data_IF_737946008225
#
_entry.id   IF_737946008225
#
_cell.length_a   1.000
_cell.length_b   1.000
_cell.length_c   1.000
_cell.angle_alpha   90.00
_cell.angle_beta   90.00
_cell.angle_gamma   90.00
#
_symmetry.space_group_name_H-M   'P 1'
#
loop_
_entity.id
_entity.type
_entity.pdbx_description
1 polymer ?
#
# COMPACT_ATOMS: atom_id res chain seq x y z
N UNK A 1 12.44 22.25 -83.24
CA UNK A 1 13.10 20.99 -82.45
C UNK A 1 14.72 21.95 -82.30
N UNK A 2 15.08 22.47 -81.09
CA UNK A 2 15.98 23.03 -80.72
C UNK A 2 16.51 22.24 -79.14
N UNK A 3 17.19 22.44 -78.54
CA UNK A 3 19.21 22.56 -78.90
C UNK A 3 19.94 23.23 -77.58
N UNK A 4 21.37 22.08 -77.69
CA UNK A 4 22.36 22.40 -77.09
C UNK A 4 22.25 22.47 -75.35
N UNK A 5 23.62 22.29 -74.83
CA UNK A 5 24.73 22.37 -74.30
C UNK A 5 24.86 22.23 -72.61
N UNK A 6 25.93 20.95 -72.38
CA UNK A 6 27.32 21.45 -71.33
C UNK A 6 27.24 22.83 -70.54
N UNK A 7 27.57 22.12 -69.24
CA UNK A 7 28.53 22.82 -68.54
C UNK A 7 28.32 23.76 -67.65
N UNK A 8 28.89 23.56 -66.05
CA UNK A 8 29.45 24.35 -65.28
C UNK A 8 28.65 24.41 -63.93
N UNK A 9 29.53 24.48 -63.12
CA UNK A 9 29.55 24.65 -61.43
C UNK A 9 28.32 25.05 -60.53
N UNK A 10 28.04 25.49 -59.38
CA UNK A 10 28.78 25.86 -58.22
C UNK A 10 28.47 25.73 -56.72
N UNK A 11 29.10 24.80 -55.98
CA UNK A 11 29.08 25.44 -54.42
C UNK A 11 28.10 24.93 -53.61
N UNK A 12 28.12 24.10 -52.16
CA UNK A 12 27.96 24.63 -50.75
C UNK A 12 26.61 24.07 -50.24
N UNK A 13 27.15 22.90 -49.23
CA UNK A 13 26.41 22.68 -47.81
C UNK A 13 26.11 23.85 -46.80
N UNK A 14 25.60 23.97 -45.58
CA UNK A 14 24.29 22.64 -44.98
C UNK A 14 23.11 22.52 -44.45
N UNK A 15 22.50 21.53 -43.60
CA UNK A 15 21.85 21.59 -42.36
C UNK A 15 20.14 21.74 -42.21
N UNK A 16 20.13 21.17 -41.30
CA UNK A 16 18.83 20.37 -40.03
C UNK A 16 18.04 19.75 -40.84
N UNK A 17 18.53 18.17 -39.86
CA UNK A 17 17.08 17.79 -39.16
C UNK A 17 15.63 18.10 -38.70
N UNK A 18 15.05 16.45 -39.55
CA UNK A 18 14.68 15.52 -38.14
C UNK A 18 14.43 14.65 -38.93
N UNK A 19 14.05 13.49 -37.93
CA UNK A 19 13.55 12.70 -37.72
C UNK A 19 12.30 11.53 -38.65
N UNK A 20 13.00 10.43 -38.42
CA UNK A 20 12.09 9.32 -38.77
C UNK A 20 12.28 8.31 -38.62
N UNK A 21 11.36 7.41 -37.94
CA UNK A 21 11.02 6.40 -37.19
C UNK A 21 11.20 5.17 -38.12
N UNK A 22 12.10 3.93 -37.41
CA UNK A 22 11.56 3.20 -37.66
C UNK A 22 12.50 1.66 -37.15
N UNK A 23 11.88 0.02 -36.26
CA UNK A 23 12.23 -0.68 -35.16
C UNK A 23 12.76 -1.25 -36.07
N UNK A 24 13.79 -2.26 -35.58
CA UNK A 24 13.91 -3.27 -35.61
C UNK A 24 14.55 -4.59 -34.20
N UNK A 25 14.03 -5.21 -34.17
CA UNK A 25 13.83 -6.46 -32.83
C UNK A 25 15.00 -7.21 -33.27
N UNK A 26 15.58 -7.65 -33.10
CA UNK A 26 16.84 -8.89 -32.84
C UNK A 26 18.66 -8.36 -32.67
N UNK A 27 18.82 -8.51 -31.68
CA UNK A 27 20.06 -8.33 -31.41
C UNK A 27 20.25 -9.68 -30.17
N UNK A 28 20.76 -10.14 -30.07
CA UNK A 28 21.32 -11.70 -29.40
C UNK A 28 22.46 -11.82 -27.99
N UNK A 29 22.24 -10.98 -26.81
CA UNK A 29 23.55 -10.78 -26.27
C UNK A 29 23.52 -12.48 -25.36
N UNK A 30 24.11 -13.06 -25.50
CA UNK A 30 24.68 -14.07 -25.00
C UNK A 30 25.50 -13.73 -23.61
N UNK A 31 24.84 -14.03 -22.65
CA UNK A 31 25.49 -13.69 -21.18
C UNK A 31 25.68 -15.17 -20.56
N UNK A 32 27.05 -15.51 -20.01
CA UNK A 32 27.23 -15.93 -19.35
C UNK A 32 26.50 -17.18 -17.83
N UNK A 33 25.96 -18.23 -18.07
CA UNK A 33 25.69 -18.69 -17.08
C UNK A 33 26.47 -19.04 -16.29
N UNK A 34 26.52 -18.73 -14.93
CA UNK A 34 27.33 -19.02 -13.83
C UNK A 34 26.74 -19.01 -12.44
N UNK A 35 25.59 -18.43 -12.30
CA UNK A 35 25.63 -18.90 -10.94
C UNK A 35 23.67 -19.66 -11.04
N UNK A 36 23.54 -20.84 -10.18
CA UNK A 36 22.33 -21.43 -10.38
C UNK A 36 21.29 -20.86 -9.43
N UNK A 37 21.61 -20.00 -8.34
CA UNK A 37 20.53 -19.23 -7.60
C UNK A 37 20.49 -17.99 -8.77
N UNK A 38 21.36 -17.30 -9.55
CA UNK A 38 20.53 -16.17 -10.47
C UNK A 38 19.80 -16.86 -11.54
N UNK A 39 20.00 -18.43 -12.13
CA UNK A 39 18.74 -18.74 -13.02
C UNK A 39 17.59 -19.03 -12.64
N UNK A 40 17.41 -19.63 -11.49
CA UNK A 40 16.07 -19.50 -10.69
C UNK A 40 15.46 -18.30 -10.32
N UNK A 41 15.92 -17.24 -10.43
CA UNK A 41 15.77 -15.88 -10.28
C UNK A 41 14.86 -15.48 -11.32
N UNK A 42 16.37 -15.66 -12.51
CA UNK A 42 16.08 -14.72 -13.94
C UNK A 42 14.73 -15.96 -14.19
N UNK A 43 14.70 -16.93 -14.18
CA UNK A 43 13.47 -17.46 -14.67
C UNK A 43 12.13 -17.23 -14.19
N UNK A 44 11.95 -16.47 -12.68
CA UNK A 44 11.07 -15.96 -12.18
C UNK A 44 10.62 -14.88 -12.61
N UNK A 45 11.97 -13.81 -12.99
CA UNK A 45 11.54 -12.32 -13.40
C UNK A 45 11.02 -12.57 -15.01
N UNK A 46 11.31 -12.99 -15.58
CA UNK A 46 10.61 -13.41 -16.82
C UNK A 46 9.10 -13.94 -17.37
N UNK A 47 9.43 -14.60 -16.17
CA UNK A 47 7.35 -15.44 -15.77
C UNK A 47 6.89 -13.76 -15.18
N UNK A 48 7.32 -12.95 -14.20
CA UNK A 48 6.60 -12.11 -13.83
C UNK A 48 6.16 -10.76 -15.48
N UNK A 49 7.11 -10.92 -15.89
CA UNK A 49 7.11 -10.00 -17.02
C UNK A 49 5.87 -10.59 -18.76
N UNK A 50 6.17 -11.76 -18.41
CA UNK A 50 4.78 -12.38 -19.54
C UNK A 50 3.32 -12.33 -18.81
N UNK A 51 3.35 -12.04 -17.33
CA UNK A 51 2.26 -12.05 -16.71
C UNK A 51 1.75 -10.74 -16.57
N UNK A 52 1.57 -10.22 -18.04
CA UNK A 52 0.80 -8.85 -18.36
C UNK A 52 -0.34 -8.93 -19.10
N UNK A 53 -0.50 -9.79 -19.53
CA UNK A 53 -1.81 -10.18 -20.34
C UNK A 53 -3.15 -11.13 -19.66
N UNK A 54 -3.06 -11.51 -18.32
CA UNK A 54 -3.79 -12.65 -17.61
C UNK A 54 -4.64 -11.54 -17.00
N UNK A 55 -5.79 -12.22 -16.49
CA UNK A 55 -6.99 -11.74 -15.91
C UNK A 55 -6.31 -12.54 -14.23
N UNK A 56 -6.98 -11.38 -13.39
CA UNK A 56 -7.02 -11.89 -11.96
C UNK A 56 -6.59 -13.20 -10.93
N UNK A 57 -6.56 -13.90 -11.55
CA UNK A 57 -5.94 -15.18 -10.29
C UNK A 57 -4.98 -16.40 -10.49
N UNK A 58 -4.54 -16.10 -11.47
CA UNK A 58 -3.16 -16.45 -12.05
C UNK A 58 -2.08 -15.87 -12.22
N UNK A 59 -2.02 -14.85 -11.58
CA UNK A 59 -0.99 -14.00 -11.83
C UNK A 59 0.58 -13.80 -10.72
N UNK A 60 0.05 -14.43 -9.73
CA UNK A 60 0.74 -14.93 -8.52
C UNK A 60 0.84 -16.09 -7.65
N UNK A 61 1.41 -16.88 -7.93
CA UNK A 61 1.50 -17.96 -6.68
C UNK A 61 1.11 -17.43 -5.68
N UNK A 62 0.05 -18.10 -4.64
CA UNK A 62 -0.25 -17.63 -3.39
C UNK A 62 0.70 -17.16 -2.67
N UNK A 63 2.05 -18.13 -2.60
CA UNK A 63 3.47 -17.51 -1.88
C UNK A 63 4.06 -16.32 -2.36
N UNK A 64 3.90 -16.28 -3.06
CA UNK A 64 4.49 -14.71 -3.85
C UNK A 64 3.76 -13.72 -3.47
N UNK A 65 2.12 -13.76 -3.22
CA UNK A 65 1.41 -13.12 -2.99
C UNK A 65 1.35 -12.14 -1.85
N UNK A 66 1.89 -13.00 -0.84
CA UNK A 66 2.37 -13.04 0.99
C UNK A 66 3.18 -12.28 1.34
N UNK A 67 4.65 -12.91 0.16
CA UNK A 67 5.85 -12.33 0.26
C UNK A 67 5.62 -10.58 0.23
N UNK A 68 5.03 -10.22 -1.16
CA UNK A 68 4.60 -9.18 -1.72
C UNK A 68 3.97 -8.43 -0.78
N UNK A 69 2.75 -8.70 -0.51
CA UNK A 69 2.30 -7.67 0.11
C UNK A 69 2.84 -7.79 1.89
N UNK A 70 3.39 -8.56 2.49
CA UNK A 70 3.81 -8.57 4.21
C UNK A 70 5.45 -7.47 3.24
N UNK A 71 5.73 -7.44 2.38
CA UNK A 71 6.85 -6.39 2.54
C UNK A 71 6.53 -4.72 2.09
N UNK A 72 5.39 -4.56 1.70
CA UNK A 72 4.74 -3.56 1.11
C UNK A 72 4.18 -3.23 2.78
N UNK A 73 3.02 -3.92 3.17
CA UNK A 73 3.13 -3.89 4.82
C UNK A 73 3.74 -2.94 5.74
N UNK A 74 4.89 -3.83 5.93
CA UNK A 74 6.04 -3.62 6.53
C UNK A 74 6.87 -2.14 6.19
N UNK A 75 7.12 -1.87 4.82
CA UNK A 75 7.68 -0.69 4.49
C UNK A 75 6.84 0.42 4.83
N UNK A 76 5.77 0.14 4.88
CA UNK A 76 4.48 1.25 5.35
C UNK A 76 4.39 1.78 6.92
N UNK A 77 4.86 0.04 7.58
CA UNK A 77 4.78 0.62 9.26
C UNK A 77 6.09 1.02 9.36
N UNK A 78 7.11 0.50 8.66
CA UNK A 78 8.22 1.22 9.13
C UNK A 78 8.95 2.77 8.76
N UNK A 79 8.04 3.22 7.76
CA UNK A 79 7.81 4.74 7.55
C UNK A 79 7.09 5.48 8.68
N UNK A 80 5.83 4.51 9.10
CA UNK A 80 5.21 5.16 9.93
C UNK A 80 5.89 5.20 11.63
N UNK A 81 6.19 4.00 12.11
CA UNK A 81 7.19 3.99 13.10
C UNK A 81 8.16 4.86 13.60
N UNK A 82 9.02 5.23 12.16
CA UNK A 82 10.24 6.13 12.27
C UNK A 82 9.24 7.83 12.22
N UNK A 83 8.68 8.01 11.79
CA UNK A 83 7.56 8.93 12.33
C UNK A 83 6.69 9.52 13.31
N UNK A 84 6.80 8.46 14.10
CA UNK A 84 5.82 8.52 15.62
C UNK A 84 7.32 8.67 16.37
N UNK A 85 8.37 7.74 15.90
CA UNK A 85 9.31 8.11 17.22
C UNK A 85 10.05 9.85 17.41
N UNK A 86 10.19 10.22 16.27
CA UNK A 86 10.83 11.93 16.50
C UNK A 86 9.72 12.57 17.33
N UNK A 87 8.73 12.80 17.38
CA UNK A 87 7.06 12.84 17.76
C UNK A 87 6.72 12.68 19.24
N UNK A 88 7.66 13.05 20.01
CA UNK A 88 6.81 12.85 21.65
C UNK A 88 5.56 13.48 21.74
N UNK A 89 4.19 13.30 20.70
CA UNK A 89 3.28 13.50 21.16
C UNK A 89 2.19 12.03 21.73
N UNK A 90 2.62 12.06 22.54
CA UNK A 90 1.28 11.02 23.39
C UNK A 90 0.05 11.60 22.16
N UNK A 91 -0.90 10.76 21.19
CA UNK A 91 -1.73 11.23 20.94
C UNK A 91 -2.40 12.46 21.70
N UNK A 92 -2.57 13.57 21.75
CA UNK A 92 -3.19 14.65 21.88
C UNK A 92 -4.79 14.16 22.08
N UNK A 93 -4.98 13.96 23.23
CA UNK A 93 -6.21 13.24 23.54
C UNK A 93 -6.25 14.63 24.05
N UNK A 94 -7.61 15.07 23.21
CA UNK A 94 -8.57 16.81 23.58
C UNK A 94 -8.65 16.65 25.20
N UNK A 95 -7.49 17.03 25.73
CA UNK A 95 -7.83 16.84 27.46
C UNK A 95 -9.38 17.32 27.40
N UNK A 96 -10.56 16.62 28.24
CA UNK A 96 -11.95 17.01 28.02
C UNK A 96 -11.51 17.64 29.58
N UNK A 97 -11.16 19.13 29.63
CA UNK A 97 -11.65 19.96 30.25
C UNK A 97 -13.36 20.28 29.79
N UNK A 98 -14.30 19.52 31.34
CA UNK A 98 -14.77 19.65 31.52
C UNK A 98 -15.49 20.80 32.67
N UNK A 99 -16.37 21.33 31.60
CA UNK A 99 -17.04 23.01 32.11
C UNK A 99 -18.30 22.88 31.82
N UNK A 100 -19.15 21.76 32.97
CA UNK A 100 -20.22 21.81 32.15
C UNK A 100 -21.54 23.74 32.87
N UNK A 101 -21.46 24.13 31.47
CA UNK A 101 -22.30 25.36 31.76
C UNK A 101 -22.99 25.99 30.69
N UNK A 102 -24.27 24.83 31.01
CA UNK A 102 -25.89 25.79 30.28
C UNK A 102 -25.88 26.06 28.76
N UNK A 103 -26.69 26.06 28.17
CA UNK A 103 -27.56 26.62 27.02
C UNK A 103 -26.82 27.02 26.12
N UNK A 104 -27.00 26.96 24.33
CA UNK A 104 -27.83 27.48 23.25
C UNK A 104 -27.79 26.69 22.15
N UNK A 105 -28.69 26.36 21.23
CA UNK A 105 -28.66 25.79 19.93
C UNK A 105 -28.23 25.48 19.04
N UNK A 106 -27.54 24.38 18.78
CA UNK A 106 -26.86 24.10 17.58
C UNK A 106 -27.11 22.36 17.31
N UNK A 107 -27.98 22.02 16.86
CA UNK A 107 -28.28 20.71 16.42
C UNK A 107 -27.31 20.12 14.92
N UNK A 108 -26.20 20.65 14.76
CA UNK A 108 -25.51 20.04 13.73
C UNK A 108 -24.19 19.60 14.43
N UNK A 109 -23.64 19.90 15.38
CA UNK A 109 -21.94 19.92 15.71
C UNK A 109 -21.82 18.78 17.28
N UNK A 110 -22.97 18.60 17.60
CA UNK A 110 -23.32 17.66 18.04
C UNK A 110 -22.66 15.92 18.18
N UNK A 111 -23.66 15.82 17.20
CA UNK A 111 -23.65 14.52 16.20
C UNK A 111 -22.29 14.22 14.96
N UNK A 112 -21.58 15.50 15.08
CA UNK A 112 -20.09 15.31 14.41
C UNK A 112 -19.04 14.60 15.45
N UNK A 113 -19.17 15.65 16.76
CA UNK A 113 -18.47 14.93 17.54
C UNK A 113 -18.14 13.77 18.37
N UNK A 114 -19.66 13.20 18.59
CA UNK A 114 -19.78 11.75 18.62
C UNK A 114 -19.38 10.81 17.60
N UNK A 115 -20.02 10.92 15.94
CA UNK A 115 -18.92 10.28 15.10
C UNK A 115 -17.90 10.48 15.55
N UNK A 116 -16.59 11.68 15.72
CA UNK A 116 -15.21 11.45 15.68
C UNK A 116 -14.79 10.32 16.76
N UNK A 117 -15.24 10.52 17.69
CA UNK A 117 -15.42 10.07 19.56
C UNK A 117 -15.31 8.73 19.08
N UNK A 118 -16.22 7.83 18.67
CA UNK A 118 -16.45 6.16 17.88
C UNK A 118 -15.65 6.02 16.90
N UNK A 119 -15.47 6.72 16.23
CA UNK A 119 -14.38 6.73 15.00
C UNK A 119 -12.95 5.81 15.83
N UNK A 120 -12.77 6.85 16.49
CA UNK A 120 -11.32 6.99 17.58
C UNK A 120 -11.14 5.68 18.42
N UNK A 121 -12.19 5.46 19.26
CA UNK A 121 -12.16 4.26 19.48
C UNK A 121 -12.20 2.86 18.88
N UNK A 122 -12.57 2.92 17.20
CA UNK A 122 -12.98 1.73 17.03
C UNK A 122 -11.55 1.62 16.03
N UNK A 123 -10.84 2.73 16.03
CA UNK A 123 -9.29 2.21 15.40
C UNK A 123 -8.60 1.96 16.78
N UNK A 124 -8.55 2.32 17.74
CA UNK A 124 -7.99 2.46 18.95
C UNK A 124 -8.12 0.65 19.37
N UNK A 125 -9.55 0.41 19.11
CA UNK A 125 -9.33 -1.31 19.16
C UNK A 125 -8.78 -1.93 18.84
N UNK A 126 -7.86 -2.03 17.76
CA UNK A 126 -6.64 -2.83 17.02
C UNK A 126 -5.24 -2.37 17.96
N UNK A 127 -5.09 -1.33 18.24
CA UNK A 127 -3.61 -1.51 18.81
C UNK A 127 -3.75 -2.35 19.97
N UNK A 128 -2.67 -3.08 20.23
CA UNK A 128 -2.23 -3.94 20.71
C UNK A 128 -1.07 -3.17 22.29
N UNK A 129 -1.10 -3.90 23.54
CA UNK A 129 -0.70 -3.52 24.29
C UNK A 129 1.05 -4.04 23.72
N UNK A 130 1.48 -4.71 23.05
CA UNK A 130 3.00 -5.37 22.53
C UNK A 130 2.78 -5.68 21.39
N UNK A 131 3.87 -5.21 20.32
CA UNK A 131 4.34 -5.53 18.99
C UNK A 131 4.49 -7.00 18.92
N UNK A 132 3.97 -7.54 17.92
CA UNK A 132 3.73 -8.96 18.01
C UNK A 132 5.46 -9.48 17.78
N UNK A 133 5.71 -10.67 18.41
CA UNK A 133 7.42 -10.96 17.58
C UNK A 133 7.11 -11.86 16.26
N UNK A 134 6.29 -11.83 16.14
CA UNK A 134 6.16 -12.76 14.79
C UNK A 134 5.84 -11.82 13.10
N UNK A 135 6.66 -12.08 12.44
CA UNK A 135 6.67 -11.15 11.40
C UNK A 135 5.41 -10.91 10.51
N UNK A 136 5.26 -10.23 10.39
CA UNK A 136 3.83 -10.12 9.37
C UNK A 136 3.77 -11.22 7.82
N UNK A 137 5.09 -11.41 7.19
CA UNK A 137 4.90 -12.90 6.50
C UNK A 137 4.75 -13.65 6.91
N UNK A 138 5.13 -14.66 8.20
CA UNK A 138 4.65 -15.78 8.92
C UNK A 138 3.32 -15.39 9.64
N UNK A 139 2.83 -14.12 9.73
CA UNK A 139 1.58 -14.50 10.46
C UNK A 139 0.85 -14.44 9.32
N UNK A 140 0.78 -14.22 8.22
CA UNK A 140 -0.26 -13.87 6.90
C UNK A 140 -0.04 -15.60 6.38
N UNK A 141 1.25 -16.00 6.51
CA UNK A 141 1.67 -17.72 6.21
C UNK A 141 1.03 -18.76 7.39
N UNK A 142 0.77 -18.46 8.26
CA UNK A 142 0.55 -19.05 9.44
C UNK A 142 -1.47 -19.29 9.06
N UNK A 143 -1.80 -17.83 8.79
CA UNK A 143 -3.40 -17.85 8.19
C UNK A 143 -3.82 -18.07 7.48
N UNK A 144 -3.32 -18.79 5.86
CA UNK A 144 -3.27 -19.15 4.82
C UNK A 144 -3.19 -20.96 4.99
N UNK A 145 -2.41 -21.35 5.69
CA UNK A 145 -1.70 -22.30 6.37
C UNK A 145 -2.89 -23.34 6.81
N UNK A 146 -3.76 -22.65 7.74
CA UNK A 146 -4.83 -23.21 8.77
C UNK A 146 -6.34 -22.60 8.14
N UNK A 147 -6.44 -21.28 7.66
CA UNK A 147 -7.72 -20.85 7.12
C UNK A 147 -7.60 -20.43 5.67
N UNK A 148 -7.46 -21.56 4.52
CA UNK A 148 -7.23 -21.41 3.05
C UNK A 148 -8.42 -20.03 3.07
N UNK A 149 -7.71 -19.21 1.89
CA UNK A 149 -8.58 -18.50 1.36
C UNK A 149 -7.40 -17.96 0.04
N UNK A 150 -8.55 -17.33 -1.07
CA UNK A 150 -8.26 -16.55 -2.12
C UNK A 150 -7.54 -15.84 -1.94
N UNK A 151 -6.46 -15.19 -3.26
CA UNK A 151 -5.64 -14.10 -3.66
C UNK A 151 -6.66 -12.77 -3.52
N UNK A 152 -7.50 -13.16 -3.84
CA UNK A 152 -8.72 -11.69 -3.63
C UNK A 152 -9.37 -11.12 -2.52
N UNK A 153 -9.27 -12.38 -0.89
CA UNK A 153 -9.01 -11.51 0.21
C UNK A 153 -8.25 -11.24 0.76
N UNK A 154 -6.81 -11.61 0.48
CA UNK A 154 -5.11 -11.04 0.51
C UNK A 154 -5.38 -9.47 0.11
N UNK A 155 -5.45 -9.16 -1.68
CA UNK A 155 -5.54 -8.52 -2.20
C UNK A 155 -6.58 -7.03 -1.87
N UNK A 156 -7.64 -7.36 -1.45
CA UNK A 156 -9.12 -6.86 -0.57
C UNK A 156 -8.55 -6.12 0.48
N UNK A 157 -7.11 -6.66 1.42
CA UNK A 157 -6.69 -5.75 2.69
C UNK A 157 -6.29 -4.38 2.03
N UNK A 158 -5.36 -4.27 1.27
CA UNK A 158 -4.98 -3.25 0.66
C UNK A 158 -6.35 -2.15 0.10
N UNK A 159 -6.75 -2.60 -0.47
CA UNK A 159 -8.42 -1.79 -0.35
C UNK A 159 -8.89 -1.32 0.74
N UNK A 160 -9.26 -2.26 1.36
CA UNK A 160 -9.83 -1.89 2.72
C UNK A 160 -9.03 -0.83 3.82
N UNK A 161 -7.38 -1.30 4.21
CA UNK A 161 -6.68 0.01 4.64
C UNK A 161 -6.91 1.09 3.64
N UNK A 162 -6.49 1.24 2.37
CA UNK A 162 -6.93 2.73 1.81
C UNK A 162 -8.39 3.32 2.05
N UNK A 163 -9.46 2.65 2.06
CA UNK A 163 -10.39 3.09 2.08
C UNK A 163 -11.03 3.81 3.87
N UNK A 164 -10.34 3.00 4.99
CA UNK A 164 -9.92 3.49 5.94
C UNK A 164 -9.27 4.73 6.29
N UNK A 165 -8.18 4.37 5.78
CA UNK A 165 -7.08 5.99 5.57
C UNK A 165 -7.81 7.21 5.07
N UNK A 166 -8.41 6.53 3.68
CA UNK A 166 -9.25 7.70 3.11
C UNK A 166 -10.14 8.33 3.77
N UNK A 167 -10.76 7.47 4.57
CA UNK A 167 -12.12 8.13 5.75
C UNK A 167 -11.39 8.83 6.65
N UNK A 168 -10.53 8.52 7.27
CA UNK A 168 -9.70 9.25 8.54
C UNK A 168 -9.40 10.70 8.20
N UNK A 169 -9.22 10.72 7.01
CA UNK A 169 -8.71 12.06 6.49
C UNK A 169 -9.82 13.02 5.75
N UNK A 170 -11.03 12.61 5.14
CA UNK A 170 -11.92 13.21 4.70
C UNK A 170 -12.78 13.60 6.41
N UNK A 171 -12.90 13.01 7.25
CA UNK A 171 -13.52 13.58 8.38
C UNK A 171 -12.78 15.16 9.37
N UNK A 172 -11.43 14.74 8.50
CA UNK A 172 -11.00 16.34 8.92
C UNK A 172 -11.12 17.78 8.08
N UNK A 173 -11.44 17.26 7.09
CA UNK A 173 -11.15 18.39 5.47
C UNK A 173 -12.70 18.95 5.73
N UNK A 174 -13.68 18.03 6.28
CA UNK A 174 -15.71 18.95 6.87
C UNK A 174 -15.13 19.88 8.00
N UNK A 175 -14.17 19.77 9.34
CA UNK A 175 -14.14 21.07 10.28
C UNK A 175 -13.56 22.24 9.59
N UNK A 176 -12.80 22.00 8.73
CA UNK A 176 -12.14 23.31 7.98
C UNK A 176 -12.75 24.25 7.27
N UNK A 177 -13.60 23.53 6.40
CA UNK A 177 -14.77 24.50 5.66
C UNK A 177 -16.01 24.64 6.11
N UNK A 178 -15.77 24.67 7.38
CA UNK A 178 -17.37 25.14 8.14
C UNK A 178 -17.28 26.08 8.45
N UNK A 179 -16.04 26.92 9.13
CA UNK A 179 -15.51 28.24 9.63
C UNK A 179 -15.03 28.75 8.39
N UNK A 180 -14.85 30.30 7.96
CA UNK A 180 -14.91 31.13 7.18
C UNK A 180 -15.52 31.36 6.53
N UNK A 181 -16.69 32.37 6.98
CA UNK A 181 -17.18 33.32 5.97
C UNK A 181 -16.93 35.05 6.51
N UNK A 182 -15.48 34.85 7.16
CA UNK A 182 -15.56 36.42 7.74
C UNK A 182 -14.02 36.48 6.91
N UNK A 183 -13.35 37.82 6.55
CA UNK A 183 -12.42 38.76 5.93
C UNK A 183 -11.13 38.70 7.36
N UNK A 184 -10.05 37.61 7.55
CA UNK A 184 -8.92 38.07 7.68
C UNK A 184 -7.95 36.76 7.65
N UNK A 185 -6.43 37.20 6.97
CA UNK A 185 -5.62 37.25 6.90
C UNK A 185 -5.02 36.06 8.41
N UNK A 186 -4.79 34.43 7.87
CA UNK A 186 -3.60 33.94 8.97
C UNK A 186 -3.45 32.59 7.99
N UNK A 187 -2.17 31.82 7.55
CA UNK A 187 -1.44 31.06 6.67
C UNK A 187 -1.69 29.44 7.46
N UNK A 188 -2.50 28.74 6.98
CA UNK A 188 -2.40 27.47 7.66
C UNK A 188 -1.62 26.37 7.03
N UNK A 189 -0.72 26.49 7.96
CA UNK A 189 0.77 25.62 7.87
C UNK A 189 0.27 24.41 9.28
N UNK A 190 -0.66 24.18 9.70
CA UNK A 190 -0.86 22.79 10.29
C UNK A 190 -1.17 21.74 9.51
N UNK A 191 0.02 20.56 9.76
CA UNK A 191 -0.20 19.54 8.78
C UNK A 191 -1.55 18.39 9.49
N UNK A 192 -2.30 17.73 8.37
CA UNK A 192 -3.42 17.38 8.76
C UNK A 192 -3.40 16.01 9.76
N UNK A 193 -4.06 16.11 10.77
CA UNK A 193 -4.02 15.30 11.78
C UNK A 193 -5.02 14.03 10.92
N UNK A 194 -3.70 13.08 11.52
CA UNK A 194 -4.00 12.08 10.68
C UNK A 194 -4.41 10.97 11.63
N UNK A 195 -6.01 10.84 11.47
CA UNK A 195 -6.62 9.85 12.26
C UNK A 195 -6.05 8.15 12.88
N UNK A 196 -5.90 7.86 11.25
CA UNK A 196 -5.69 6.55 11.11
C UNK A 196 -4.37 6.71 10.63
N UNK A 197 -3.48 5.65 12.05
CA UNK A 197 -1.68 5.62 11.57
C UNK A 197 -2.02 3.61 11.44
N UNK A 198 -1.13 3.64 10.64
CA UNK A 198 -1.02 1.70 10.21
C UNK A 198 0.48 1.91 10.99
N UNK A 199 0.56 0.77 12.05
CA UNK A 199 1.82 0.73 13.18
C UNK A 199 2.31 -0.55 13.05
N UNK A 200 3.19 -0.75 14.11
CA UNK A 200 3.42 -1.71 14.14
C UNK A 200 2.44 -2.96 15.68
N UNK A 201 2.15 -1.69 15.89
CA UNK A 201 1.15 -2.40 17.73
C UNK A 201 -0.22 -2.26 16.81
N UNK A 202 -0.87 -2.39 15.79
CA UNK A 202 -1.83 -2.39 15.05
C UNK A 202 -2.36 -3.78 14.25
N UNK A 203 -1.20 -4.05 13.33
CA UNK A 203 -0.61 -4.39 11.99
C UNK A 203 -1.86 -5.36 11.97
N UNK A 204 -1.20 -6.47 12.95
CA UNK A 204 -1.47 -8.20 12.60
C UNK A 204 -3.28 -7.74 13.60
N UNK A 205 -3.70 -7.09 14.05
CA UNK A 205 -4.74 -7.50 14.13
C UNK A 205 -5.71 -6.53 13.32
N UNK A 206 -5.09 -5.56 12.59
CA UNK A 206 -5.96 -4.98 10.89
C UNK A 206 -5.87 -5.91 10.00
N UNK A 207 -5.01 -7.20 10.24
CA UNK A 207 -4.77 -8.69 8.79
C UNK A 207 -5.67 -9.27 9.71
N UNK A 208 -6.04 -9.61 10.27
CA UNK A 208 -6.67 -11.02 10.87
C UNK A 208 -7.90 -11.02 10.50
N UNK A 209 -8.21 -9.41 11.19
CA UNK A 209 -10.33 -8.56 10.88
C UNK A 209 -10.17 -8.11 9.32
N UNK A 210 -9.50 -7.47 8.66
CA UNK A 210 -9.82 -7.74 7.40
C UNK A 210 -10.07 -9.07 6.30
N UNK A 211 -9.11 -9.83 6.46
CA UNK A 211 -8.79 -11.46 6.17
C UNK A 211 -10.31 -12.01 6.50
N UNK A 212 -11.14 -11.91 7.85
CA UNK A 212 -12.25 -12.52 8.54
C UNK A 212 -13.25 -11.92 7.09
N UNK A 213 -13.49 -10.59 7.14
CA UNK A 213 -14.25 -10.08 6.73
C UNK A 213 -14.25 -9.89 5.61
N UNK A 214 -13.03 -10.08 4.69
CA UNK A 214 -13.02 -10.48 3.48
C UNK A 214 -13.32 -11.81 2.55
N UNK A 215 -13.13 -12.55 3.68
CA UNK A 215 -13.21 -14.07 3.31
C UNK A 215 -14.99 -14.61 3.26
N UNK A 216 -15.55 -13.71 4.43
CA UNK A 216 -16.81 -13.95 4.67
C UNK A 216 -17.70 -13.72 3.57
N UNK A 217 -17.01 -12.11 3.39
CA UNK A 217 -17.38 -11.34 2.00
C UNK A 217 -17.35 -12.18 0.53
N UNK A 218 -16.49 -12.00 -0.06
CA UNK A 218 -16.16 -12.53 -1.09
C UNK A 218 -16.13 -14.34 -1.44
N UNK A 219 -15.79 -15.00 0.16
CA UNK A 219 -16.34 -16.89 -0.25
C UNK A 219 -17.21 -17.41 0.03
N UNK A 220 -17.86 -18.03 -0.35
CA UNK A 220 -19.08 -19.08 -0.41
C UNK A 220 -18.71 -20.32 1.03
N UNK A 221 -17.32 -20.14 0.74
CA UNK A 221 -16.89 -21.38 2.18
C UNK A 221 -15.40 -20.36 2.84
N UNK A 222 -16.66 -20.53 4.05
CA UNK A 222 -15.89 -19.54 5.43
C UNK A 222 -15.53 -20.35 6.39
N UNK A 223 -14.35 -19.59 7.18
CA UNK A 223 -14.60 -20.54 8.11
C UNK A 223 -15.39 -19.69 10.09
N UNK A 224 -15.53 -20.57 10.75
CA UNK A 224 -16.31 -19.41 12.32
C UNK A 224 -14.76 -18.60 12.65
N UNK A 225 -15.27 -17.47 13.47
CA UNK A 225 -15.03 -16.83 14.10
C UNK A 225 -14.13 -17.36 15.16
N UNK A 226 -14.08 -18.96 15.99
CA UNK A 226 -13.56 -19.58 16.84
C UNK A 226 -12.22 -20.10 15.84
N UNK A 227 -12.67 -20.44 14.97
CA UNK A 227 -10.91 -21.16 13.65
C UNK A 227 -10.25 -20.43 14.03
N UNK A 228 -10.45 -18.87 13.42
CA UNK A 228 -9.43 -17.50 12.97
C UNK A 228 -9.12 -17.03 14.80
N UNK A 229 -9.42 -17.16 15.49
CA UNK A 229 -9.11 -16.99 16.86
C UNK A 229 -7.99 -17.49 17.34
N UNK A 230 -8.16 -19.13 16.72
CA UNK A 230 -6.64 -19.57 17.18
C UNK A 230 -5.82 -19.81 16.32
N UNK A 231 -6.03 -19.63 14.79
CA UNK A 231 -4.85 -19.07 14.03
C UNK A 231 -4.37 -17.52 14.43
N UNK A 232 -5.09 -16.48 14.82
CA UNK A 232 -5.01 -15.47 15.13
C UNK A 232 -4.45 -14.88 16.30
N UNK A 233 -4.24 -16.27 17.64
CA UNK A 233 -3.78 -16.00 19.24
C UNK A 233 -4.63 -15.26 19.50
N UNK A 234 -5.66 -15.15 19.27
CA UNK A 234 -6.69 -14.24 20.01
C UNK A 234 -7.79 -14.98 20.80
N UNK A 235 -8.08 -14.48 22.05
CA UNK A 235 -9.57 -14.69 22.41
C UNK A 235 -10.49 -14.74 21.41
N UNK A 236 -11.50 -15.33 21.62
CA UNK A 236 -12.70 -14.95 20.38
C UNK A 236 -13.36 -14.21 20.35
N UNK A 237 -14.05 -13.81 22.00
CA UNK A 237 -14.92 -12.22 21.93
C UNK A 237 -14.08 -11.03 21.66
N UNK A 238 -12.50 -11.35 21.68
CA UNK A 238 -11.64 -9.65 20.90
C UNK A 238 -11.98 -10.24 19.82
N UNK A 239 -11.74 -11.22 18.92
CA UNK A 239 -11.61 -11.27 17.34
C UNK A 239 -12.84 -11.04 16.93
N UNK A 240 -14.34 -11.23 17.51
CA UNK A 240 -15.59 -10.84 17.47
C UNK A 240 -15.89 -9.30 17.42
N UNK A 241 -15.31 -9.03 18.28
CA UNK A 241 -15.31 -7.22 18.65
C UNK A 241 -14.44 -7.01 17.73
N UNK A 242 -13.08 -7.07 17.36
CA UNK A 242 -12.00 -6.63 16.07
C UNK A 242 -12.69 -6.71 14.62
N UNK A 243 -13.43 -7.44 14.59
CA UNK A 243 -14.45 -8.18 13.06
C UNK A 243 -15.92 -6.96 13.50
N UNK A 244 -16.14 -6.31 13.94
CA UNK A 244 -17.08 -5.72 14.01
C UNK A 244 -16.77 -4.11 13.89
N UNK A 245 -15.33 -3.65 14.53
CA UNK A 245 -14.56 -2.68 14.58
C UNK A 245 -13.91 -2.28 13.13
N UNK A 246 -13.86 -3.00 12.24
CA UNK A 246 -13.36 -3.26 11.02
C UNK A 246 -14.22 -3.16 10.09
N UNK A 247 -15.67 -3.49 9.97
CA UNK A 247 -17.06 -3.07 9.23
C UNK A 247 -17.70 -1.89 9.63
N UNK A 248 -17.28 -1.25 10.95
CA UNK A 248 -17.35 -0.09 11.15
C UNK A 248 -16.56 1.00 10.64
N UNK A 249 -15.28 0.79 10.80
CA UNK A 249 -14.27 1.78 9.74
C UNK A 249 -14.37 1.35 8.22
N UNK A 250 -15.01 0.65 7.68
CA UNK A 250 -15.47 0.64 6.64
C UNK A 250 -16.78 1.02 6.34
N UNK A 251 -17.47 1.40 7.09
CA UNK A 251 -18.68 1.90 7.12
C UNK A 251 -19.47 0.56 6.37
N UNK A 252 -19.47 -0.55 6.45
CA UNK A 252 -19.65 -1.82 5.87
C UNK A 252 -19.75 -1.64 3.94
N UNK A 253 -18.93 -0.31 3.65
CA UNK A 253 -18.71 -0.66 2.14
C UNK A 253 -17.56 -1.52 1.76
N UNK A 254 -18.18 -2.77 1.49
CA UNK A 254 -17.04 -4.35 1.40
C UNK A 254 -16.82 -4.70 -0.07
N UNK A 255 -17.91 -3.97 -1.17
CA UNK A 255 -18.08 -4.22 -2.21
C UNK A 255 -16.72 -3.86 -2.80
N UNK A 256 -15.78 -4.33 -3.41
CA UNK A 256 -14.61 -4.17 -4.45
C UNK A 256 -15.10 -4.13 -6.22
N UNK A 257 -15.20 -3.54 -6.62
CA UNK A 257 -15.01 -3.59 -8.19
C UNK A 257 -14.52 -4.27 -8.75
N UNK A 258 -13.94 -4.81 -9.55
CA UNK A 258 -12.60 -5.58 -10.65
C UNK A 258 -11.90 -4.59 -10.65
N UNK A 259 -12.19 -3.65 -11.70
CA UNK A 259 -11.46 -2.65 -12.26
C UNK A 259 -10.13 -2.14 -10.56
N UNK A 260 -10.93 -1.94 -9.66
CA UNK A 260 -10.18 -1.47 -8.53
C UNK A 260 -9.58 -2.58 -7.76
N UNK A 261 -9.86 -3.64 -7.82
CA UNK A 261 -9.03 -4.71 -7.46
C UNK A 261 -7.50 -4.72 -8.44
N UNK A 262 -7.93 -4.51 -9.68
CA UNK A 262 -6.94 -4.95 -10.68
C UNK A 262 -5.60 -3.74 -10.21
N UNK A 263 -6.02 -2.58 -10.01
CA UNK A 263 -5.53 -1.63 -9.88
C UNK A 263 -4.63 -1.69 -8.37
N UNK A 264 -4.89 -2.48 -7.41
CA UNK A 264 -4.03 -2.39 -6.26
C UNK A 264 -3.29 -3.46 -6.53
N UNK A 265 -3.83 -4.79 -7.32
CA UNK A 265 -2.86 -5.45 -7.93
C UNK A 265 -1.62 -5.30 -8.53
N UNK A 266 -1.94 -4.46 -9.29
CA UNK A 266 -0.84 -3.90 -10.78
C UNK A 266 -0.09 -2.75 -9.64
N UNK A 267 0.09 -1.97 -8.90
CA UNK A 267 0.53 -1.09 -7.99
C UNK A 267 0.96 -2.07 -6.68
N UNK A 268 1.18 -3.05 -6.41
CA UNK A 268 1.49 -4.16 -5.72
C UNK A 268 2.89 -4.92 -6.31
N UNK A 269 2.69 -5.35 -7.46
CA UNK A 269 3.41 -5.75 -8.76
C UNK A 269 4.34 -4.76 -9.01
N UNK A 270 3.98 -3.46 -9.61
CA UNK A 270 4.92 -2.26 -9.57
C UNK A 270 5.99 -2.24 -8.68
N UNK A 271 5.70 -1.94 -6.99
CA UNK A 271 6.20 -1.60 -5.99
C UNK A 271 6.92 -2.92 -6.16
N UNK A 272 6.92 -4.22 -6.07
CA UNK A 272 8.06 -5.34 -5.78
C UNK A 272 8.47 -5.63 -6.58
N UNK A 273 8.33 -5.05 -8.25
CA UNK A 273 9.75 -5.12 -8.93
C UNK A 273 10.67 -3.80 -9.02
N UNK A 274 10.27 -2.60 -8.36
CA UNK A 274 11.27 -1.67 -7.70
C UNK A 274 11.99 -2.10 -6.83
N UNK A 275 11.74 -2.77 -5.80
CA UNK A 275 12.05 -3.33 -4.51
C UNK A 275 13.38 -4.29 -4.82
N UNK A 276 13.23 -5.19 -5.47
CA UNK A 276 14.06 -6.13 -6.56
C UNK A 276 14.98 -5.47 -6.87
N UNK A 277 14.54 -4.28 -7.47
CA UNK A 277 15.86 -3.41 -8.71
C UNK A 277 16.59 -2.94 -7.36
N UNK A 278 16.06 -2.38 -6.39
CA UNK A 278 17.37 -1.81 -5.92
C UNK A 278 18.09 -2.79 -4.88
N UNK A 279 17.82 -4.02 -4.36
CA UNK A 279 18.48 -5.10 -4.06
C UNK A 279 19.51 -5.41 -4.78
N UNK A 280 18.69 -5.37 -5.81
CA UNK A 280 20.18 -5.68 -6.88
C UNK A 280 21.58 -4.52 -7.36
N UNK A 281 20.87 -3.71 -7.15
CA UNK A 281 21.98 -2.58 -7.18
C UNK A 281 22.71 -2.24 -5.88
N UNK A 282 22.06 -2.38 -5.01
CA UNK A 282 22.39 -2.36 -3.36
C UNK A 282 23.62 -3.64 -3.45
N UNK A 283 23.72 -5.17 -4.08
CA UNK A 283 24.19 -5.87 -4.13
C UNK A 283 25.85 -5.82 -4.90
N UNK A 284 25.44 -5.12 -6.14
CA UNK A 284 26.18 -4.75 -7.16
C UNK A 284 27.65 -3.77 -6.34
N UNK A 285 26.78 -2.78 -5.76
CA UNK A 285 27.60 -2.29 -5.28
C UNK A 285 28.49 -2.36 -4.14
N UNK A 286 28.52 -3.72 -3.26
CA UNK A 286 29.24 -4.23 -2.49
C UNK A 286 30.43 -5.19 -2.68
N UNK A 287 30.41 -5.02 -4.50
CA UNK A 287 30.93 -6.52 -4.99
C UNK A 287 32.61 -5.49 -5.47
N UNK A 288 32.24 -4.57 -5.83
CA UNK A 288 33.56 -3.63 -6.60
C UNK A 288 35.17 -3.79 -5.67
N UNK A 289 35.97 -4.04 -6.16
CA UNK A 289 37.30 -4.40 -5.03
C UNK A 289 38.10 -2.88 -5.10
N UNK A 290 37.87 -2.71 -3.72
CA UNK A 290 38.55 -1.31 -2.88
C UNK A 290 40.29 -2.03 -3.38
N UNK A 291 40.71 -0.70 -4.11
CA UNK A 291 42.13 -0.38 -4.91
C UNK A 291 42.56 -0.40 -3.41
N UNK A 292 43.32 -0.93 -3.40
CA UNK A 292 44.73 -0.37 -2.29
C UNK A 292 45.42 0.70 -2.41
N UNK A 293 45.52 1.55 -1.10
CA UNK A 293 46.06 2.85 -1.22
C UNK A 293 47.06 3.13 -2.12
N UNK A 294 47.41 4.38 -2.65
CA UNK A 294 48.70 4.36 -3.39
C UNK A 294 49.55 4.58 -2.21
N UNK A 295 50.71 4.35 -2.21
CA UNK A 295 52.20 4.50 -1.64
C UNK A 295 52.68 5.60 -2.19
#
# INVERSE_FOLDING_TARGET
>A
MPQNNTHVEETLHPNKTRFNNSNNPNSSISINNGDPKAILINTQLSHLNQLNHLSHANRFPPNDLLVMLSALLQKIIEANDILHTDGNLNPVIPSSSVNATSTSSSFSNETTHLFNDKYNANVMAFRGRNIPAISIYSYLKRIIKYCPATNDVFLSLLVYFDRIAKRANNTVHTQEDAIMQDDTTESPSESPFQVFVMDSYNIHRLIIAGVIVASKFLSDVFYKNSRYAKVGGLPLEELNHLELQFLLLLDFQLMIQKEELEKYAELLSRFWKRQQLQQQQQQQQQQQPQQPPPT
#
